data_IF_740673635461
#
_entry.id   IF_740673635461
#
_cell.length_a   1.000
_cell.length_b   1.000
_cell.length_c   1.000
_cell.angle_alpha   90.00
_cell.angle_beta   90.00
_cell.angle_gamma   90.00
#
_symmetry.space_group_name_H-M   'P 1'
#
loop_
_entity.id
_entity.type
_entity.pdbx_description
1 polymer ?
#
# COMPACT_ATOMS: atom_id res chain seq x y z
N UNK A 1 -0.33 16.68 3.74
CA UNK A 1 0.02 15.30 4.54
C UNK A 1 0.72 14.38 4.13
N UNK A 2 0.57 13.42 3.37
CA UNK A 2 1.62 12.71 2.89
C UNK A 2 2.81 13.00 2.40
N UNK A 3 2.83 14.58 1.62
CA UNK A 3 3.40 15.05 0.82
C UNK A 3 4.28 16.14 2.31
N UNK A 4 3.64 16.19 3.11
CA UNK A 4 4.81 17.02 4.36
C UNK A 4 5.43 15.99 4.88
N UNK A 5 5.07 14.45 5.14
CA UNK A 5 5.38 13.76 6.30
C UNK A 5 6.57 13.21 5.28
N UNK A 6 6.71 13.56 3.61
CA UNK A 6 8.01 13.22 2.62
C UNK A 6 8.53 14.24 2.53
N UNK A 7 8.36 15.36 2.71
CA UNK A 7 8.93 16.51 2.75
C UNK A 7 10.10 16.42 3.66
N UNK A 8 9.66 16.34 4.85
CA UNK A 8 9.82 16.27 6.41
C UNK A 8 11.28 15.00 6.43
N UNK A 9 10.80 14.03 5.98
CA UNK A 9 11.97 13.24 5.58
C UNK A 9 13.08 12.98 4.50
N UNK A 10 12.71 13.88 3.68
CA UNK A 10 13.91 14.18 2.04
C UNK A 10 14.50 15.40 2.83
N UNK A 11 14.14 15.72 3.99
CA UNK A 11 15.44 16.89 4.95
C UNK A 11 16.60 16.33 5.24
N UNK A 12 16.59 15.39 5.48
CA UNK A 12 17.54 14.25 6.09
C UNK A 12 18.93 14.26 5.00
N UNK A 13 18.39 14.21 3.59
CA UNK A 13 19.11 14.28 2.97
C UNK A 13 19.94 12.44 2.71
N UNK A 14 19.36 11.68 2.64
CA UNK A 14 19.50 10.53 2.60
C UNK A 14 18.87 10.01 0.98
N UNK A 15 19.96 9.10 0.57
CA UNK A 15 19.78 8.69 -0.62
C UNK A 15 18.51 7.58 -0.72
N UNK A 16 17.30 8.28 -1.04
CA UNK A 16 16.20 7.24 -1.14
C UNK A 16 15.35 7.57 -2.54
N UNK A 17 15.16 6.65 -3.21
CA UNK A 17 13.99 6.75 -4.30
C UNK A 17 12.71 7.10 -3.51
N UNK A 18 12.42 7.98 -4.38
CA UNK A 18 10.49 8.64 -2.95
C UNK A 18 9.60 8.27 -4.17
N UNK A 19 8.64 7.61 -3.43
CA UNK A 19 7.44 7.17 -4.23
C UNK A 19 6.62 8.81 -4.60
N UNK A 20 6.55 8.87 -5.92
CA UNK A 20 5.42 10.17 -5.70
C UNK A 20 4.28 9.77 -5.30
N UNK A 21 3.73 11.14 -5.04
CA UNK A 21 2.98 10.94 -4.19
C UNK A 21 1.46 10.32 -4.81
N UNK A 22 1.19 10.20 -5.83
CA UNK A 22 -0.16 10.19 -6.76
C UNK A 22 0.05 8.20 -6.96
N UNK A 23 1.56 8.17 -6.69
CA UNK A 23 1.74 6.15 -6.76
C UNK A 23 1.52 5.33 -5.39
N UNK A 24 1.25 6.88 -4.52
CA UNK A 24 1.46 6.01 -3.13
C UNK A 24 0.54 5.13 -2.65
N UNK A 25 0.39 3.93 -2.63
CA UNK A 25 -1.03 3.21 -2.17
C UNK A 25 -0.89 1.91 -1.37
N UNK A 26 -2.28 1.89 -0.38
CA UNK A 26 -2.13 0.32 0.22
C UNK A 26 -1.99 -0.81 -0.65
N UNK A 27 -1.06 -1.89 -0.61
CA UNK A 27 -1.40 -3.14 -1.35
C UNK A 27 -2.07 -4.11 -1.06
N UNK A 28 -3.11 -4.73 -1.18
CA UNK A 28 -4.05 -5.68 -0.68
C UNK A 28 -3.31 -6.98 -1.19
N UNK A 29 -2.78 -7.12 -2.69
CA UNK A 29 -2.79 -8.47 -3.35
C UNK A 29 -1.64 -7.56 -4.78
N UNK A 30 -0.61 -8.58 -4.72
CA UNK A 30 0.26 -8.71 -5.85
C UNK A 30 -0.14 -10.12 -6.38
N UNK A 31 -0.69 -9.36 -8.07
CA UNK A 31 -0.85 -10.34 -8.95
C UNK A 31 0.26 -10.99 -9.85
N UNK A 32 1.34 -10.60 -9.98
CA UNK A 32 2.87 -10.75 -10.55
C UNK A 32 2.24 -10.15 -11.92
N UNK A 33 2.61 -11.00 -12.90
CA UNK A 33 2.37 -10.88 -14.54
C UNK A 33 1.16 -11.39 -14.82
N UNK A 34 -0.07 -10.79 -15.04
CA UNK A 34 -1.29 -11.12 -15.30
C UNK A 34 -1.44 -10.87 -17.13
N UNK A 35 -2.00 -12.15 -17.69
CA UNK A 35 -2.87 -12.26 -18.63
C UNK A 35 -4.24 -10.61 -18.82
N UNK A 36 -3.95 -9.44 -19.85
CA UNK A 36 -4.97 -9.04 -19.66
C UNK A 36 -6.01 -9.42 -19.69
N UNK A 37 -6.09 -10.21 -20.53
CA UNK A 37 -7.69 -11.06 -20.82
C UNK A 37 -8.38 -11.95 -19.47
N UNK A 38 -7.80 -12.38 -18.44
CA UNK A 38 -8.14 -12.69 -17.42
C UNK A 38 -8.79 -11.76 -16.56
N UNK A 39 -8.38 -10.01 -16.59
CA UNK A 39 -8.58 -9.21 -15.57
C UNK A 39 -10.30 -8.67 -15.59
N UNK A 40 -10.98 -8.38 -16.61
CA UNK A 40 -12.42 -8.64 -16.79
C UNK A 40 -13.13 -9.50 -16.18
N UNK A 41 -12.85 -10.56 -16.06
CA UNK A 41 -13.61 -11.93 -15.10
C UNK A 41 -12.61 -11.66 -13.65
N UNK A 42 -11.29 -11.46 -13.34
CA UNK A 42 -11.36 -11.05 -11.87
C UNK A 42 -12.05 -9.88 -11.19
N UNK A 43 -12.00 -9.01 -12.17
CA UNK A 43 -12.46 -7.80 -11.76
C UNK A 43 -14.23 -8.02 -11.31
N UNK A 44 -15.29 -8.79 -12.02
CA UNK A 44 -16.09 -9.16 -11.70
C UNK A 44 -16.55 -10.11 -10.34
N UNK A 45 -15.15 -10.97 -10.36
CA UNK A 45 -15.33 -12.00 -9.38
C UNK A 45 -15.00 -11.23 -7.65
N UNK A 46 -14.32 -10.01 -8.37
CA UNK A 46 -14.45 -9.38 -7.32
C UNK A 46 -14.91 -8.42 -6.81
N UNK A 47 -15.65 -7.43 -7.60
CA UNK A 47 -17.34 -7.31 -7.27
C UNK A 47 -18.20 -7.63 -6.45
N UNK A 48 -18.11 -8.94 -7.11
CA UNK A 48 -19.16 -9.84 -6.11
C UNK A 48 -18.99 -10.23 -4.99
N UNK A 49 -17.17 -10.73 -4.73
CA UNK A 49 -17.14 -10.53 -3.34
C UNK A 49 -16.93 -9.39 -2.39
N UNK A 50 -16.54 -7.61 -3.31
CA UNK A 50 -16.61 -6.75 -2.58
C UNK A 50 -18.35 -6.36 -1.99
N UNK A 51 -19.62 -6.81 -2.48
CA UNK A 51 -20.64 -6.60 -2.12
C UNK A 51 -21.23 -6.52 -0.67
N UNK A 52 -20.56 -7.98 -0.17
CA UNK A 52 -20.51 -8.05 1.11
C UNK A 52 -20.18 -7.42 2.31
N UNK A 53 -18.86 -6.52 1.77
CA UNK A 53 -17.89 -5.82 2.43
C UNK A 53 -18.45 -4.68 2.44
N UNK A 54 -18.59 -3.97 3.68
CA UNK A 54 -18.93 -2.30 4.20
C UNK A 54 -17.34 -1.44 4.32
N UNK A 55 -17.54 -0.08 4.17
CA UNK A 55 -16.62 0.73 3.74
C UNK A 55 -16.24 1.21 4.97
N UNK A 56 -15.00 1.55 5.11
CA UNK A 56 -14.17 1.33 6.83
C UNK A 56 -13.76 2.57 6.40
N UNK A 57 -13.43 3.08 8.22
CA UNK A 57 -12.27 4.05 8.52
C UNK A 57 -10.78 3.31 8.70
N UNK A 58 -9.96 3.92 8.19
CA UNK A 58 -8.36 3.79 8.34
C UNK A 58 -7.65 5.29 8.81
N UNK A 59 -6.63 4.73 9.59
CA UNK A 59 -5.93 5.82 9.75
C UNK A 59 -4.49 5.88 9.60
N UNK A 60 -3.41 6.54 9.04
CA UNK A 60 -1.92 6.96 8.85
C UNK A 60 -1.77 6.64 10.24
N UNK A 61 -0.54 6.12 10.46
CA UNK A 61 -0.25 5.78 11.87
C UNK A 61 1.41 4.92 11.90
N UNK A 62 2.43 6.11 12.16
CA UNK A 62 4.03 5.67 12.45
C UNK A 62 4.45 5.54 11.11
N UNK A 63 5.78 5.26 11.70
CA UNK A 63 6.70 5.32 10.51
C UNK A 63 7.65 4.17 10.82
N UNK A 64 7.80 3.11 9.32
CA UNK A 64 8.97 2.23 9.81
C UNK A 64 9.75 1.97 8.73
N UNK A 65 10.59 0.63 8.77
CA UNK A 65 11.33 0.17 7.66
C UNK A 65 11.31 -1.37 7.71
N UNK A 66 11.32 -1.87 6.63
CA UNK A 66 11.35 -3.25 5.86
C UNK A 66 12.85 -3.20 5.35
N UNK A 67 13.49 -4.41 5.77
CA UNK A 67 13.33 -5.50 6.84
C UNK A 67 13.39 -5.35 8.22
N UNK A 68 13.85 -4.23 8.61
CA UNK A 68 13.86 -3.60 9.76
C UNK A 68 14.61 -2.25 9.66
N UNK A 69 14.62 -1.48 11.09
CA UNK A 69 15.47 -0.74 11.51
C UNK A 69 17.37 -0.26 11.31
N UNK A 70 17.37 -1.42 11.12
CA UNK A 70 18.98 -2.10 11.00
C UNK A 70 19.45 -2.00 9.84
N UNK A 71 18.54 -2.29 8.39
CA UNK A 71 19.38 -2.51 7.46
C UNK A 71 17.92 -2.39 6.81
N UNK A 72 17.59 -0.93 6.76
CA UNK A 72 16.69 -0.38 6.20
C UNK A 72 16.60 -0.38 4.40
N UNK A 73 15.45 -0.76 3.89
CA UNK A 73 15.65 -1.18 2.04
C UNK A 73 14.31 -0.07 1.65
N UNK A 74 13.17 -0.37 2.80
CA UNK A 74 11.36 0.25 2.09
C UNK A 74 11.52 1.17 3.67
N UNK A 75 11.16 2.72 3.42
CA UNK A 75 10.56 3.21 4.62
C UNK A 75 8.77 3.44 3.99
N UNK A 76 8.13 3.51 5.39
CA UNK A 76 6.82 3.26 4.96
C UNK A 76 6.22 3.67 6.04
N UNK A 77 4.94 4.00 6.11
CA UNK A 77 3.99 4.84 6.95
C UNK A 77 2.51 3.58 7.29
N UNK A 78 2.51 3.50 8.52
CA UNK A 78 1.60 2.50 8.82
C UNK A 78 0.49 2.51 8.57
N UNK A 79 -0.95 1.84 8.95
CA UNK A 79 -2.41 1.94 9.04
C UNK A 79 -2.65 1.31 10.18
N UNK A 80 -3.32 1.65 10.77
CA UNK A 80 -4.08 1.78 11.95
C UNK A 80 -5.92 1.74 12.04
N UNK A 81 -6.76 1.96 12.78
CA UNK A 81 -8.18 2.08 12.73
C UNK A 81 -8.95 0.82 12.56
N UNK A 82 -10.03 0.68 11.62
CA UNK A 82 -10.39 -0.62 11.79
C UNK A 82 -9.59 -1.45 11.04
N UNK A 83 -8.36 -1.85 10.99
CA UNK A 83 -7.96 -2.98 10.81
C UNK A 83 -8.10 -4.30 10.73
N UNK A 84 -9.13 -4.67 11.85
CA UNK A 84 -9.66 -6.26 11.20
C UNK A 84 -10.80 -6.08 9.87
N UNK A 85 -11.19 -5.16 9.78
CA UNK A 85 -11.97 -4.75 8.11
C UNK A 85 -11.40 -5.16 6.83
N UNK A 86 -10.35 -3.85 7.90
CA UNK A 86 -9.02 -4.30 6.56
C UNK A 86 -8.35 -6.24 6.11
N UNK A 87 -8.16 -6.49 7.03
CA UNK A 87 -7.60 -7.83 7.13
C UNK A 87 -8.75 -8.31 6.58
N UNK A 88 -10.40 -8.38 6.74
CA UNK A 88 -11.15 -9.19 6.03
C UNK A 88 -11.16 -9.01 4.12
N UNK A 89 -11.29 -7.57 4.13
CA UNK A 89 -10.90 -7.01 2.91
C UNK A 89 -9.81 -7.85 2.18
N UNK A 90 -8.59 -7.97 2.49
CA UNK A 90 -7.89 -8.67 2.08
C UNK A 90 -7.76 -9.91 2.03
N UNK A 91 -8.41 -10.51 2.93
CA UNK A 91 -8.22 -12.14 2.71
C UNK A 91 -9.78 -12.72 1.86
N UNK A 92 -10.60 -11.99 1.81
CA UNK A 92 -11.72 -11.73 0.09
C UNK A 92 -10.75 -11.79 -0.98
N UNK A 93 -10.13 -10.31 -1.20
CA UNK A 93 -8.95 -10.43 -1.88
C UNK A 93 -8.24 -11.79 -2.82
N UNK A 94 -7.46 -12.12 -1.32
CA UNK A 94 -6.69 -13.18 -2.14
C UNK A 94 -7.42 -14.49 -1.97
N UNK A 95 -8.39 -14.91 -1.38
CA UNK A 95 -9.65 -16.01 -1.94
C UNK A 95 -10.31 -15.93 -3.57
N UNK A 96 -10.13 -14.72 -3.61
CA UNK A 96 -10.55 -14.65 -5.06
C UNK A 96 -9.65 -14.53 -6.16
N UNK A 97 -8.64 -14.02 -6.17
CA UNK A 97 -7.59 -14.18 -6.77
C UNK A 97 -6.89 -15.45 -6.72
N UNK A 98 -6.90 -16.27 -5.74
CA UNK A 98 -6.72 -17.67 -5.44
C UNK A 98 -7.05 -18.62 -6.35
N UNK A 99 -8.49 -18.43 -6.26
CA UNK A 99 -9.75 -19.14 -7.17
C UNK A 99 -10.18 -18.66 -8.70
N UNK A 100 -9.23 -17.75 -8.97
CA UNK A 100 -8.83 -16.99 -10.27
C UNK A 100 -7.74 -17.50 -10.92
N UNK A 101 -6.78 -18.28 -10.35
CA UNK A 101 -5.66 -19.11 -10.56
C UNK A 101 -4.16 -18.27 -9.89
N UNK A 102 -4.19 -16.86 -9.47
CA UNK A 102 -3.25 -16.55 -9.01
C UNK A 102 -2.95 -16.85 -7.50
N UNK A 103 -1.49 -17.04 -7.73
CA UNK A 103 -0.65 -18.03 -6.51
C UNK A 103 -1.27 -16.75 -5.15
N UNK A 104 -0.63 -17.98 -4.28
CA UNK A 104 -0.89 -17.38 -2.74
C UNK A 104 -0.32 -16.35 -2.54
N UNK A 105 -0.64 -15.34 -1.47
CA UNK A 105 0.91 -14.98 -1.06
C UNK A 105 1.20 -15.58 0.10
N UNK A 106 3.01 -15.90 0.63
CA UNK A 106 3.15 -16.54 1.40
C UNK A 106 3.87 -15.67 2.74
N UNK A 107 3.60 -14.67 2.19
CA UNK A 107 3.69 -13.55 3.98
C UNK A 107 2.78 -13.08 4.35
N UNK A 108 3.02 -12.75 5.17
CA UNK A 108 1.86 -12.43 6.41
C UNK A 108 1.31 -10.91 6.16
N UNK A 109 0.09 -10.31 5.73
CA UNK A 109 -0.07 -9.18 5.14
C UNK A 109 0.26 -8.03 6.61
N UNK A 110 0.67 -7.04 6.09
CA UNK A 110 1.10 -6.15 6.98
C UNK A 110 0.71 -4.48 5.95
N UNK A 111 -0.36 -3.81 6.55
CA UNK A 111 -0.59 -3.03 6.11
C UNK A 111 0.39 -1.58 6.12
N UNK A 112 0.46 -1.38 5.16
CA UNK A 112 1.33 -0.20 4.91
C UNK A 112 1.67 0.53 3.63
N UNK A 113 1.78 2.33 3.64
CA UNK A 113 2.12 2.77 2.60
C UNK A 113 3.55 2.99 2.07
N UNK A 114 4.36 2.62 1.04
CA UNK A 114 5.58 2.86 0.59
C UNK A 114 5.59 4.05 0.62
N UNK A 115 6.66 4.75 1.07
CA UNK A 115 6.61 6.36 0.83
C UNK A 115 7.98 6.47 0.33
N UNK A 116 9.17 5.62 0.50
CA UNK A 116 10.07 5.42 -0.30
C UNK A 116 11.19 4.42 -0.34
N UNK A 117 12.17 3.77 -1.17
CA UNK A 117 13.44 2.99 -1.19
C UNK A 117 14.39 3.30 -1.38
N UNK A 118 14.95 2.68 -0.07
CA UNK A 118 16.90 3.30 -0.09
C UNK A 118 17.59 2.68 -1.31
N UNK A 119 18.43 3.88 -1.30
CA UNK A 119 19.49 3.44 -2.73
C UNK A 119 20.64 3.48 -1.75
N UNK A 120 21.15 4.31 -0.67
CA UNK A 120 22.44 3.71 -0.55
C UNK A 120 22.35 4.54 0.58
N UNK A 121 23.64 4.59 1.60
CA UNK A 121 23.91 4.54 2.82
C UNK A 121 23.90 6.22 3.45
N UNK A 122 24.65 7.06 2.50
CA UNK A 122 24.38 8.39 3.08
C UNK A 122 23.30 9.18 3.70
N UNK A 123 23.54 9.75 4.70
CA UNK A 123 22.82 10.12 5.70
C UNK A 123 21.20 9.32 5.79
N UNK A 124 21.92 8.07 6.05
CA UNK A 124 20.47 7.44 6.24
C UNK A 124 20.16 6.82 7.67
N UNK A 125 21.41 7.01 8.80
CA UNK A 125 21.08 6.81 10.62
C UNK A 125 20.29 8.02 10.90
N UNK A 126 20.48 8.96 10.61
CA UNK A 126 20.02 10.37 11.15
C UNK A 126 18.72 10.00 10.37
N UNK A 127 18.30 9.88 9.40
CA UNK A 127 16.92 9.16 8.86
C UNK A 127 16.21 8.47 9.69
N UNK A 128 16.76 7.11 10.34
CA UNK A 128 15.78 6.22 10.62
C UNK A 128 16.18 6.71 12.02
N UNK A 129 17.12 7.51 12.63
CA UNK A 129 16.56 8.17 14.13
C UNK A 129 15.51 8.90 14.30
N UNK A 130 15.04 9.81 13.41
CA UNK A 130 13.84 10.60 13.01
C UNK A 130 12.57 9.69 13.13
N UNK A 131 12.40 8.62 12.14
CA UNK A 131 11.40 7.48 11.95
C UNK A 131 11.59 6.64 13.25
N UNK A 132 12.44 6.09 14.23
CA UNK A 132 12.02 5.57 15.45
C UNK A 132 11.46 6.64 16.67
N UNK A 133 11.77 7.72 16.40
CA UNK A 133 11.50 9.01 17.39
C UNK A 133 10.10 8.97 16.71
N UNK A 134 9.54 8.30 16.13
CA UNK A 134 7.54 8.67 15.51
C UNK A 134 7.54 9.80 14.73
N UNK A 135 6.48 9.29 14.01
CA UNK A 135 5.32 10.99 13.07
C UNK A 135 4.27 11.39 14.48
N UNK A 136 4.26 12.35 14.65
CA UNK A 136 2.86 12.67 15.23
C UNK A 136 1.57 13.42 14.27
N UNK A 137 1.64 12.97 12.92
CA UNK A 137 0.90 12.97 12.23
C UNK A 137 -0.16 11.76 11.54
N UNK A 138 -1.38 11.88 12.09
CA UNK A 138 -2.14 11.05 12.27
C UNK A 138 -3.57 11.56 11.34
N UNK A 139 -3.91 10.53 10.64
CA UNK A 139 -5.39 11.14 9.59
C UNK A 139 -6.04 10.00 9.19
N UNK A 140 -7.20 9.91 9.65
CA UNK A 140 -8.20 9.22 9.19
C UNK A 140 -8.78 9.49 7.60
N UNK A 141 -9.08 8.73 7.25
CA UNK A 141 -9.42 8.45 6.16
C UNK A 141 -10.65 7.06 5.56
N UNK A 142 -11.61 7.50 4.93
CA UNK A 142 -12.36 6.47 4.10
C UNK A 142 -11.50 4.93 3.48
N UNK A 143 -11.87 4.16 3.48
CA UNK A 143 -11.91 3.27 2.37
C UNK A 143 -13.06 2.57 2.19
N UNK A 144 -13.44 2.98 0.85
CA UNK A 144 -14.95 2.84 0.10
C UNK A 144 -14.88 1.90 -0.51
N UNK A 145 -13.30 1.69 -1.74
CA UNK A 145 -13.47 1.20 -2.84
C UNK A 145 -12.11 0.74 -2.73
N UNK A 146 -11.46 -0.03 -3.70
CA UNK A 146 -10.25 -0.48 -4.30
C UNK A 146 -9.98 -0.81 -5.58
N UNK A 147 -8.93 -0.72 -5.90
CA UNK A 147 -8.28 -0.53 -7.36
C UNK A 147 -7.59 -1.53 -8.07
N UNK A 148 -8.04 -2.31 -8.98
CA UNK A 148 -6.90 -3.02 -9.82
C UNK A 148 -6.15 -2.23 -10.51
N UNK A 149 -4.97 -2.19 -10.77
CA UNK A 149 -3.49 -1.67 -11.28
C UNK A 149 -2.73 -2.25 -12.05
N UNK A 150 -2.56 -1.40 -13.45
CA UNK A 150 -1.49 -2.02 -14.25
C UNK A 150 -0.31 -1.02 -13.13
N UNK A 151 0.92 -2.04 -13.30
CA UNK A 151 2.23 -0.97 -12.78
C UNK A 151 3.03 -1.07 -14.37
N UNK A 152 3.47 0.04 -14.35
CA UNK A 152 4.17 0.61 -15.35
C UNK A 152 5.36 1.03 -15.08
N UNK A 153 6.63 -0.53 -15.06
CA UNK A 153 7.93 0.42 -15.21
C UNK A 153 8.41 1.52 -15.89
N UNK A 154 8.99 2.77 -15.26
CA UNK A 154 10.07 3.32 -15.72
C UNK A 154 11.43 4.38 -15.33
N UNK A 155 12.28 4.97 -16.02
CA UNK A 155 13.34 5.10 -14.78
C UNK A 155 13.31 5.82 -13.60
N UNK A 156 11.90 7.09 -13.73
CA UNK A 156 12.07 7.24 -12.23
C UNK A 156 11.27 6.55 -11.36
N UNK A 157 10.35 5.47 -11.46
CA UNK A 157 9.60 4.60 -10.53
C UNK A 157 8.29 4.06 -11.48
N UNK A 158 7.78 2.92 -10.60
CA UNK A 158 6.79 2.61 -11.09
C UNK A 158 5.54 3.36 -11.26
N UNK A 159 4.91 3.62 -12.20
CA UNK A 159 3.42 4.33 -12.51
C UNK A 159 2.37 3.08 -12.63
N UNK A 160 1.32 3.91 -11.75
CA UNK A 160 0.08 2.81 -11.89
C UNK A 160 -0.90 3.38 -12.46
N UNK A 161 -1.52 3.08 -13.50
CA UNK A 161 -3.13 2.62 -13.87
C UNK A 161 -4.00 1.85 -13.64
N UNK A 162 -5.06 2.92 -13.06
CA UNK A 162 -6.19 2.24 -12.41
C UNK A 162 -7.05 1.10 -13.41
N UNK A 163 -6.88 0.35 -13.72
CA UNK A 163 -8.02 -0.69 -14.53
C UNK A 163 -9.33 -0.91 -14.44
N UNK A 164 -9.45 -1.12 -12.90
CA UNK A 164 -10.33 -1.27 -12.52
C UNK A 164 -11.35 -0.64 -11.10
N UNK A 165 -11.93 -0.08 -10.75
CA UNK A 165 -12.76 0.22 -9.68
C UNK A 165 -13.59 -0.22 -8.92
N UNK A 166 -13.39 -0.97 -7.60
CA UNK A 166 -14.43 -1.95 -7.15
C UNK A 166 -15.20 -0.99 -5.65
N UNK A 167 -16.05 -0.62 -6.06
CA UNK A 167 -16.67 0.04 -5.17
C UNK A 167 -17.16 -1.06 -3.34
N UNK A 168 -16.80 -0.44 -1.92
CA UNK A 168 -17.00 -1.29 -1.07
C UNK A 168 -18.95 -0.37 -0.73
N UNK A 169 -19.70 -1.48 -0.41
CA UNK A 169 -20.74 -0.86 0.35
C UNK A 169 -20.94 0.31 1.18
N UNK A 170 -21.66 1.58 1.41
CA UNK A 170 -21.28 2.38 2.21
C UNK A 170 -22.75 2.14 3.29
N UNK A 171 -21.83 2.35 4.23
CA UNK A 171 -22.39 2.22 5.49
C UNK A 171 -23.58 3.29 5.76
N UNK A 172 -24.56 2.33 5.50
CA UNK A 172 -26.34 3.46 5.67
C UNK A 172 -26.24 3.69 7.09
#
# INVERSE_FOLDING_TARGET
MLDEMQQGLRSYGAEVGWVAIPSIHLTLKFLGEADPAAIPKLAESLESAAGSLRSFSLRLHGLGCFPNMRNPRVIWCGIDGETDALSQLQKEVEAVCETSGFPPENRAFQPHLTLGRVKGKRNLQPLVDCIKLGSALERSFKADHFNIYRSILKPQGAVYAVLQTIALREMG
#
